data_IF_203473103710
#
_entry.id   IF_203473103710
#
_cell.length_a   1.000
_cell.length_b   1.000
_cell.length_c   1.000
_cell.angle_alpha   90.00
_cell.angle_beta   90.00
_cell.angle_gamma   90.00
#
_symmetry.space_group_name_H-M   'P 1'
#
loop_
_entity.id
_entity.type
_entity.pdbx_description
1 polymer ?
#
# COMPACT_ATOMS: atom_id res chain seq x y z
N UNK A 1 -3.13 -3.72 30.34
CA UNK A 1 -1.92 -3.74 29.05
C UNK A 1 -1.00 -2.64 29.15
N UNK A 2 0.34 -2.73 28.60
CA UNK A 2 1.40 -1.75 29.20
C UNK A 2 1.78 -1.43 27.57
N UNK A 3 1.14 -0.18 27.13
CA UNK A 3 1.47 0.02 25.88
C UNK A 3 2.48 -0.01 25.34
N UNK A 4 3.66 -0.06 26.17
CA UNK A 4 5.00 0.10 25.72
C UNK A 4 5.47 -1.07 25.03
N UNK A 5 4.80 -2.36 25.21
CA UNK A 5 4.94 -3.48 24.15
C UNK A 5 4.54 -3.37 22.97
N UNK A 6 3.85 -2.07 22.46
CA UNK A 6 3.27 -2.38 21.38
C UNK A 6 4.28 -1.43 20.62
N UNK A 7 4.83 -1.65 19.14
CA UNK A 7 5.13 -1.14 18.04
C UNK A 7 4.29 0.50 18.20
N UNK A 8 5.03 1.44 17.98
CA UNK A 8 3.90 2.57 17.67
C UNK A 8 4.01 3.02 16.50
N UNK A 9 2.63 3.03 16.08
CA UNK A 9 1.96 3.18 14.53
C UNK A 9 2.59 4.71 13.88
N UNK A 10 3.65 5.11 13.14
CA UNK A 10 4.08 6.15 12.32
C UNK A 10 3.89 6.33 10.75
N UNK A 11 3.51 7.44 10.21
CA UNK A 11 3.24 7.39 8.94
C UNK A 11 3.57 6.43 8.19
N UNK A 12 5.18 5.95 8.16
CA UNK A 12 5.55 4.89 7.59
C UNK A 12 4.63 3.85 7.42
N UNK A 13 4.87 3.06 8.74
CA UNK A 13 4.04 2.21 8.86
C UNK A 13 2.80 2.15 8.22
N UNK A 14 1.79 3.12 8.46
CA UNK A 14 0.63 3.64 8.04
C UNK A 14 0.59 3.36 6.71
N UNK A 15 1.52 3.77 5.84
CA UNK A 15 1.39 3.87 4.36
C UNK A 15 1.91 2.56 4.04
N UNK A 16 2.44 1.49 4.53
CA UNK A 16 3.25 0.02 4.22
C UNK A 16 1.99 -0.65 4.16
N UNK A 17 1.25 0.01 5.12
CA UNK A 17 -0.23 -0.67 6.04
C UNK A 17 -0.95 -0.40 4.79
N UNK A 18 -1.18 -0.05 3.74
CA UNK A 18 -1.94 0.69 2.87
C UNK A 18 -1.61 -0.01 1.53
N UNK A 19 -0.09 0.38 1.51
CA UNK A 19 0.38 -0.33 0.01
C UNK A 19 0.29 -1.91 0.33
N UNK A 20 0.46 -2.19 1.11
CA UNK A 20 0.29 -4.05 1.75
C UNK A 20 -1.26 -4.45 0.67
N UNK A 21 -2.15 -3.72 1.67
CA UNK A 21 -3.21 -3.60 1.01
C UNK A 21 -3.56 -3.39 -0.56
N UNK A 22 -2.75 -2.81 -0.90
CA UNK A 22 -2.93 -3.00 -2.11
C UNK A 22 -2.51 -3.76 -3.19
N UNK A 23 -1.63 -4.70 -2.89
CA UNK A 23 -0.60 -4.95 -3.67
C UNK A 23 -1.27 -6.81 -3.68
N UNK A 24 -2.40 -7.00 -1.87
CA UNK A 24 -3.43 -7.78 -1.77
C UNK A 24 -4.19 -8.05 -3.11
N UNK A 25 -4.60 -6.97 -3.21
CA UNK A 25 -5.29 -6.83 -4.18
C UNK A 25 -5.27 -6.92 -5.74
N UNK A 26 -3.96 -7.32 -5.50
CA UNK A 26 -2.94 -7.53 -7.20
C UNK A 26 -3.27 -8.71 -7.28
N UNK A 27 -3.00 -9.78 -5.89
CA UNK A 27 -3.03 -10.78 -6.52
C UNK A 27 -1.45 -11.09 -6.09
N UNK A 28 -0.55 -10.16 -5.69
CA UNK A 28 0.88 -10.44 -4.81
C UNK A 28 1.04 -10.00 -3.64
N UNK A 29 1.65 -11.01 -2.83
CA UNK A 29 2.14 -11.51 -1.81
C UNK A 29 3.45 -11.59 -1.34
N UNK A 30 3.55 -10.26 -0.22
CA UNK A 30 5.07 -9.71 0.46
C UNK A 30 5.83 -11.15 0.53
N UNK A 31 6.87 -11.48 -0.06
CA UNK A 31 7.84 -12.34 0.72
C UNK A 31 7.93 -12.29 2.20
N UNK A 32 7.63 -13.70 2.30
CA UNK A 32 7.99 -13.68 3.63
C UNK A 32 6.31 -13.91 4.51
N UNK A 33 5.56 -13.03 3.55
CA UNK A 33 4.40 -12.84 4.12
C UNK A 33 4.00 -15.02 5.08
N UNK A 34 3.14 -14.67 6.22
CA UNK A 34 2.66 -15.70 6.62
C UNK A 34 1.18 -16.74 5.79
N UNK A 35 0.73 -15.39 4.92
CA UNK A 35 -0.55 -15.75 4.09
C UNK A 35 -0.19 -17.29 3.06
N UNK A 36 -0.99 -18.51 3.12
CA UNK A 36 -0.30 -19.34 1.80
C UNK A 36 -1.15 -18.95 1.07
N UNK A 37 -0.24 -19.87 -0.03
CA UNK A 37 -1.39 -19.37 -1.13
C UNK A 37 -1.71 -18.12 -2.02
N UNK A 38 -2.10 -17.61 -3.23
CA UNK A 38 -2.22 -16.61 -3.61
C UNK A 38 -3.95 -15.71 -3.39
N UNK A 39 -3.42 -14.69 -2.76
CA UNK A 39 -4.86 -14.17 -2.77
C UNK A 39 -5.45 -13.98 -3.52
N UNK A 40 -6.40 -13.99 -3.89
CA UNK A 40 -7.57 -13.55 -4.70
C UNK A 40 -7.39 -12.11 -5.61
N UNK A 41 -7.64 -12.53 -6.73
CA UNK A 41 -7.48 -10.40 -7.30
C UNK A 41 -8.72 -9.86 -7.14
N UNK A 42 -7.98 -8.56 -6.55
CA UNK A 42 -9.21 -7.95 -6.04
C UNK A 42 -9.23 -6.27 -6.71
N UNK A 43 -9.23 -5.72 -8.01
CA UNK A 43 -8.98 -4.59 -8.61
C UNK A 43 -10.16 -3.48 -7.75
N UNK A 44 -10.67 -3.53 -7.67
CA UNK A 44 -11.46 -2.50 -6.73
C UNK A 44 -10.68 -2.10 -5.37
N UNK A 45 -10.06 -3.07 -4.71
CA UNK A 45 -9.76 -3.76 -3.40
C UNK A 45 -8.53 -2.52 -3.82
N UNK A 46 -7.69 -3.13 -4.78
CA UNK A 46 -6.30 -2.26 -5.11
C UNK A 46 -6.69 -1.00 -5.56
N UNK A 47 -7.11 -0.59 -6.16
CA UNK A 47 -7.77 0.92 -6.27
C UNK A 47 -7.97 1.38 -5.45
N UNK A 48 -9.14 1.39 -4.16
CA UNK A 48 -9.57 1.93 -3.37
C UNK A 48 -7.84 2.32 -2.03
N UNK A 49 -6.74 1.09 -2.39
CA UNK A 49 -6.18 1.56 -1.05
C UNK A 49 -5.00 2.47 -2.38
N UNK A 50 -5.15 2.85 -3.41
CA UNK A 50 -4.21 3.38 -4.56
C UNK A 50 -4.64 4.71 -4.07
N UNK A 51 -5.73 4.88 -4.01
CA UNK A 51 -6.50 6.19 -4.11
C UNK A 51 -6.35 6.60 -2.33
N UNK A 52 -6.22 5.79 -1.21
CA UNK A 52 -5.94 6.10 0.22
C UNK A 52 -4.38 6.84 0.35
N UNK A 53 -3.47 5.86 -0.46
CA UNK A 53 -2.48 6.62 -0.73
C UNK A 53 -2.26 7.88 -1.31
N UNK A 54 -2.65 8.59 -2.42
CA UNK A 54 -2.99 9.23 -3.10
C UNK A 54 -3.61 10.93 -2.02
N UNK A 55 -4.84 10.25 -1.45
CA UNK A 55 -5.03 11.10 -1.18
C UNK A 55 -3.99 11.36 0.68
N UNK A 56 -3.64 10.63 1.47
CA UNK A 56 -2.62 10.86 2.08
C UNK A 56 -1.47 11.90 1.79
N UNK A 57 -0.82 11.39 0.29
CA UNK A 57 -0.13 12.32 -0.52
C UNK A 57 -0.68 13.77 -0.10
N UNK A 58 -1.92 14.00 -0.48
CA UNK A 58 -2.33 15.21 -1.17
C UNK A 58 -2.71 16.07 0.64
N UNK A 59 -3.33 14.97 1.74
CA UNK A 59 -3.78 15.30 3.12
C UNK A 59 -2.20 16.27 4.13
N UNK A 60 -1.15 15.30 3.86
CA UNK A 60 -0.34 15.33 4.10
C UNK A 60 0.57 16.31 3.83
N UNK A 61 0.22 16.93 2.37
CA UNK A 61 1.37 17.84 2.16
C UNK A 61 1.90 18.81 3.03
N UNK A 62 3.26 19.54 3.10
CA UNK A 62 3.57 20.26 4.44
C UNK A 62 4.29 19.57 5.20
N UNK A 63 3.72 18.39 5.82
CA UNK A 63 3.97 17.90 6.88
C UNK A 63 4.65 16.69 7.00
N UNK A 64 5.33 16.09 5.70
CA UNK A 64 5.90 14.59 5.64
C UNK A 64 7.24 14.79 6.07
N UNK A 65 8.09 14.14 6.59
CA UNK A 65 9.60 14.24 6.20
C UNK A 65 10.16 14.08 5.00
N UNK A 66 11.31 14.43 4.40
CA UNK A 66 12.09 14.13 3.21
C UNK A 66 11.46 12.11 2.84
N UNK A 67 12.16 11.81 4.09
CA UNK A 67 11.67 10.46 4.15
C UNK A 67 10.58 9.55 3.78
N UNK A 68 9.55 10.10 4.17
CA UNK A 68 8.32 9.74 4.21
C UNK A 68 7.72 10.08 3.23
N UNK A 69 8.12 11.26 2.35
CA UNK A 69 7.24 11.83 1.55
C UNK A 69 8.24 11.19 0.38
N UNK A 70 9.30 10.75 0.07
CA UNK A 70 9.95 9.99 -0.90
C UNK A 70 9.50 8.53 -0.57
N UNK A 71 8.94 7.82 0.35
CA UNK A 71 8.80 7.16 0.64
C UNK A 71 7.43 6.59 -0.12
N UNK A 72 6.11 7.40 0.10
CA UNK A 72 4.78 7.53 0.01
C UNK A 72 4.94 7.95 -1.62
N UNK A 73 5.72 9.02 -2.16
CA UNK A 73 6.56 8.51 -3.82
C UNK A 73 6.65 7.34 -3.92
N UNK A 74 7.36 6.49 -3.76
CA UNK A 74 7.53 5.49 -4.00
C UNK A 74 6.27 4.01 -3.93
N UNK A 75 5.90 4.29 -3.13
CA UNK A 75 4.82 3.27 -2.66
C UNK A 75 3.74 3.64 -3.95
N UNK A 76 3.57 5.10 -3.96
CA UNK A 76 2.29 5.18 -5.59
C UNK A 76 3.12 4.84 -6.53
N UNK A 77 4.20 5.01 -7.35
CA UNK A 77 5.14 4.34 -7.95
C UNK A 77 4.54 3.12 -8.32
N UNK A 78 4.96 2.29 -7.50
CA UNK A 78 4.92 0.95 -7.68
C UNK A 78 3.38 0.49 -7.84
N UNK A 79 2.50 1.21 -7.15
CA UNK A 79 1.24 0.13 -6.82
C UNK A 79 0.36 0.92 -8.16
N UNK A 80 0.36 1.87 -8.28
CA UNK A 80 0.36 2.18 -9.61
C UNK A 80 0.42 2.01 -10.82
N UNK A 81 2.26 1.11 -10.78
CA UNK A 81 2.60 0.49 -12.19
C UNK A 81 1.79 -0.53 -12.01
N UNK A 82 1.83 -1.35 -11.06
CA UNK A 82 1.21 -2.92 -10.77
C UNK A 82 -0.11 -2.96 -11.06
N UNK A 83 -0.76 -2.52 -10.58
CA UNK A 83 -2.18 -2.60 -11.27
C UNK A 83 -2.48 -1.91 -12.40
N UNK A 84 -1.88 -1.18 -13.27
CA UNK A 84 -1.96 -1.03 -14.24
C UNK A 84 -1.74 -2.35 -15.33
N UNK A 85 -0.82 -2.97 -14.89
CA UNK A 85 -0.28 -4.49 -15.61
C UNK A 85 -1.39 -5.20 -15.27
N UNK A 86 -1.92 -5.15 -14.09
CA UNK A 86 -2.89 -5.98 -13.49
C UNK A 86 -4.79 -5.83 -14.37
N UNK A 87 -4.81 -4.47 -14.49
CA UNK A 87 -5.61 -4.25 -15.78
C UNK A 87 -5.48 -4.87 -17.06
N UNK A 88 -4.52 -4.71 -17.58
CA UNK A 88 -4.11 -5.22 -18.91
C UNK A 88 -4.56 -6.89 -18.98
N UNK A 89 -3.90 -7.45 -17.58
CA UNK A 89 -4.42 -8.75 -17.53
C UNK A 89 -4.93 -9.39 -17.11
N UNK A 90 -6.11 -9.42 -16.68
CA UNK A 90 -7.67 -9.59 -15.73
C UNK A 90 -8.93 -8.72 -16.65
N UNK A 91 -8.12 -7.29 -17.27
CA UNK A 91 -9.52 -6.96 -17.65
C UNK A 91 -9.23 -6.96 -19.07
N UNK A 92 -10.25 -7.25 -19.68
CA UNK A 92 -10.74 -7.48 -20.89
C UNK A 92 -11.30 -6.41 -21.74
#
# INVERSE_FOLDING_TARGET
MDSRNFPKIDLTTFFLSISSAAFMGLGLVPPGSAQEGRPEVDLELARQNIDLLELMQEKTKGNLSQEEEKLLGQLLFETRLRFVEAEKKYRK
#
